data_IF_592295494372
#
_entry.id   IF_592295494372
#
_cell.length_a   1.000
_cell.length_b   1.000
_cell.length_c   1.000
_cell.angle_alpha   90.00
_cell.angle_beta   90.00
_cell.angle_gamma   90.00
#
_symmetry.space_group_name_H-M   'P 1'
#
loop_
_entity.id
_entity.type
_entity.pdbx_description
1 polymer ?
#
# COMPACT_ATOMS: atom_id res chain seq x y z
N UNK A 1 -5.03 25.75 17.99
CA UNK A 1 -5.62 24.42 18.16
C UNK A 1 -6.34 23.99 16.71
N UNK A 2 -7.00 24.71 15.83
CA UNK A 2 -6.99 24.28 14.34
C UNK A 2 -5.88 23.78 13.73
N UNK A 3 -4.76 24.59 13.52
CA UNK A 3 -3.26 23.87 13.49
C UNK A 3 -3.12 22.57 13.75
N UNK A 4 -2.82 22.60 15.01
CA UNK A 4 -2.64 21.71 15.72
C UNK A 4 -3.32 20.48 15.54
N UNK A 5 -4.60 20.00 15.17
CA UNK A 5 -5.44 19.30 14.52
C UNK A 5 -5.62 18.62 13.21
N UNK A 6 -5.24 19.64 12.23
CA UNK A 6 -5.12 19.39 10.94
C UNK A 6 -3.51 19.16 10.80
N UNK A 7 -2.52 19.35 11.23
CA UNK A 7 -1.27 19.11 11.52
C UNK A 7 -1.34 17.25 11.69
N UNK A 8 -1.79 17.14 12.56
CA UNK A 8 -2.53 15.52 13.66
C UNK A 8 -2.74 14.61 12.62
N UNK A 9 -4.04 15.30 11.70
CA UNK A 9 -4.92 14.47 10.61
C UNK A 9 -3.86 14.28 9.48
N UNK A 10 -3.68 15.41 9.23
CA UNK A 10 -2.26 14.77 8.03
C UNK A 10 -1.22 13.81 8.17
N UNK A 11 -0.42 14.38 9.10
CA UNK A 11 0.22 13.32 9.61
C UNK A 11 -0.20 12.00 9.84
N UNK A 12 -1.13 11.70 10.50
CA UNK A 12 -2.15 9.76 10.46
C UNK A 12 -2.36 9.62 8.63
N UNK A 13 -2.76 10.18 7.98
CA UNK A 13 -3.52 10.11 6.46
C UNK A 13 -2.19 9.47 6.29
N UNK A 14 -0.31 10.38 6.18
CA UNK A 14 0.59 10.21 5.52
C UNK A 14 1.44 8.70 6.15
N UNK A 15 0.84 8.80 7.31
CA UNK A 15 1.68 7.38 8.47
C UNK A 15 0.68 6.22 7.74
N UNK A 16 -0.88 6.25 7.65
CA UNK A 16 -1.66 5.25 6.91
C UNK A 16 -0.75 4.75 5.87
N UNK A 17 -1.20 5.32 4.50
CA UNK A 17 -0.57 5.70 3.49
C UNK A 17 0.77 4.89 3.28
N UNK A 18 2.23 4.98 4.02
CA UNK A 18 3.20 4.48 4.04
C UNK A 18 2.68 2.91 4.87
N UNK A 19 2.37 3.06 5.61
CA UNK A 19 1.95 1.86 6.38
C UNK A 19 1.45 0.49 5.17
N UNK A 20 0.51 0.73 4.74
CA UNK A 20 -0.41 0.23 3.53
C UNK A 20 0.64 -0.27 2.46
N UNK A 21 1.55 0.86 2.41
CA UNK A 21 2.37 0.56 0.89
C UNK A 21 3.42 -0.31 1.39
N UNK A 22 3.93 -0.54 2.87
CA UNK A 22 4.85 -0.74 2.63
C UNK A 22 4.07 -2.40 2.97
N UNK A 23 3.34 -2.90 3.56
CA UNK A 23 2.50 -4.10 3.70
C UNK A 23 2.08 -4.43 2.42
N UNK A 24 2.02 -3.74 1.19
CA UNK A 24 1.85 -4.02 -0.40
C UNK A 24 3.30 -4.51 -0.62
N UNK A 25 4.51 -3.26 -0.49
CA UNK A 25 5.61 -4.13 -0.70
C UNK A 25 6.32 -5.78 -0.28
N UNK A 26 5.68 -5.37 1.19
CA UNK A 26 6.25 -6.63 1.94
C UNK A 26 5.66 -7.86 0.87
N UNK A 27 4.39 -7.96 0.56
CA UNK A 27 3.86 -9.15 -0.22
C UNK A 27 4.54 -9.47 -1.32
N UNK A 28 4.71 -8.37 -2.21
CA UNK A 28 5.42 -8.47 -3.39
C UNK A 28 6.58 -9.32 -2.97
N UNK A 29 7.49 -8.98 -2.08
CA UNK A 29 8.83 -9.31 -1.99
C UNK A 29 8.73 -10.95 -1.46
N UNK A 30 7.95 -11.45 -0.62
CA UNK A 30 7.51 -12.44 -0.19
C UNK A 30 7.06 -13.19 -1.03
N UNK A 31 6.57 -12.77 -2.41
CA UNK A 31 5.54 -13.83 -3.48
C UNK A 31 7.06 -14.00 -4.24
N UNK A 32 7.53 -12.96 -5.08
CA UNK A 32 8.47 -12.87 -5.56
C UNK A 32 10.18 -13.48 -5.37
N UNK A 33 10.11 -13.74 -3.88
CA UNK A 33 11.05 -14.30 -3.21
C UNK A 33 11.05 -15.43 -3.17
N UNK A 34 9.86 -16.61 -3.37
CA UNK A 34 9.56 -17.67 -2.83
C UNK A 34 9.34 -18.11 -1.68
N UNK A 35 8.69 -16.96 -1.04
CA UNK A 35 8.41 -17.43 0.90
C UNK A 35 7.67 -18.65 0.87
N UNK A 36 7.70 -19.38 2.00
CA UNK A 36 7.10 -19.91 2.37
C UNK A 36 5.42 -19.83 2.28
N UNK A 37 4.52 -20.55 1.21
CA UNK A 37 3.71 -19.73 1.68
C UNK A 37 2.76 -20.47 2.49
N UNK A 38 2.31 -21.12 3.66
CA UNK A 38 2.70 -22.23 4.76
C UNK A 38 2.46 -21.50 5.89
N UNK A 39 3.54 -20.18 5.87
CA UNK A 39 4.47 -19.31 6.89
C UNK A 39 3.25 -18.25 7.65
N UNK A 40 3.26 -18.40 8.26
CA UNK A 40 2.13 -17.27 9.17
C UNK A 40 2.42 -15.59 8.65
N UNK A 41 3.31 -15.61 8.65
CA UNK A 41 4.04 -13.95 8.47
C UNK A 41 3.49 -13.89 6.69
N UNK A 42 3.88 -14.70 6.40
CA UNK A 42 3.60 -14.91 4.40
C UNK A 42 2.18 -14.42 3.97
N UNK A 43 1.21 -15.32 4.97
CA UNK A 43 -0.54 -14.97 5.05
C UNK A 43 -0.88 -14.42 5.38
N UNK A 44 -0.19 -13.12 6.33
CA UNK A 44 -0.70 -12.46 7.02
C UNK A 44 -0.76 -11.36 6.10
N UNK A 45 0.50 -11.23 5.25
CA UNK A 45 0.67 -9.74 4.82
C UNK A 45 -0.15 -10.51 3.40
N UNK A 46 0.01 -11.89 2.64
CA UNK A 46 -1.17 -12.27 1.65
C UNK A 46 -2.48 -11.21 1.36
N UNK A 47 -2.99 -11.98 2.51
CA UNK A 47 -4.26 -11.54 3.28
C UNK A 47 -4.59 -9.68 3.72
N UNK A 48 -4.25 -9.39 3.91
CA UNK A 48 -3.67 -7.73 4.07
C UNK A 48 -3.62 -7.00 2.88
N UNK A 49 -2.80 -7.86 1.81
CA UNK A 49 -2.76 -6.93 0.94
C UNK A 49 -3.79 -7.24 0.19
N UNK A 50 -4.32 -8.07 -0.17
CA UNK A 50 -5.79 -8.13 -0.90
C UNK A 50 -7.13 -7.01 -0.74
N UNK A 51 -7.14 -6.91 0.15
CA UNK A 51 -7.97 -4.87 0.33
C UNK A 51 -7.40 -3.84 -0.14
N UNK A 52 -6.31 -3.81 0.26
CA UNK A 52 -5.23 -2.80 0.06
C UNK A 52 -4.45 -2.99 -1.43
N UNK A 53 -4.58 -3.74 -2.11
CA UNK A 53 -4.44 -3.44 -3.78
C UNK A 53 -5.73 -2.59 -4.79
N UNK A 54 -6.98 -2.86 -3.50
CA UNK A 54 -8.11 -2.44 -4.37
C UNK A 54 -8.10 -3.07 -5.93
N UNK A 55 -8.48 -1.98 -6.76
CA UNK A 55 -8.83 -2.47 -8.18
C UNK A 55 -7.54 -2.66 -9.03
N UNK A 56 -6.11 -2.41 -8.06
CA UNK A 56 -5.08 -2.92 -9.18
C UNK A 56 -4.75 -4.39 -9.06
N UNK A 57 -5.17 -5.20 -7.94
CA UNK A 57 -4.89 -6.72 -7.76
C UNK A 57 -4.98 -7.53 -8.79
N UNK A 58 -6.11 -6.90 -10.18
CA UNK A 58 -5.86 -7.69 -11.24
C UNK A 58 -6.02 -6.56 -12.52
N UNK A 59 -5.13 -5.52 -12.23
CA UNK A 59 -5.72 -4.63 -13.64
C UNK A 59 -4.60 -4.97 -14.45
N UNK A 60 -3.64 -5.73 -14.38
CA UNK A 60 -2.83 -6.14 -15.35
C UNK A 60 -2.62 -7.88 -15.51
N UNK A 61 -2.38 -8.48 -16.62
CA UNK A 61 -2.53 -9.72 -16.37
C UNK A 61 -1.82 -10.39 -17.35
N UNK A 62 -0.38 -10.31 -17.22
CA UNK A 62 0.98 -10.51 -17.87
C UNK A 62 1.14 -12.37 -17.13
N UNK A 63 1.42 -13.07 -18.59
CA UNK A 63 1.89 -13.97 -18.25
C UNK A 63 2.56 -14.51 -16.94
N UNK A 64 3.26 -13.88 -16.28
CA UNK A 64 4.47 -14.62 -15.95
C UNK A 64 3.30 -13.66 -14.67
N UNK A 65 3.60 -14.70 -13.74
CA UNK A 65 2.60 -14.69 -12.13
C UNK A 65 3.82 -13.65 -11.53
N UNK A 66 4.60 -13.52 -11.46
CA UNK A 66 5.72 -12.74 -10.44
C UNK A 66 5.57 -11.22 -11.25
N UNK A 67 5.81 -11.21 -12.35
CA UNK A 67 5.51 -9.77 -13.29
C UNK A 67 4.28 -9.41 -12.60
N UNK A 68 3.00 -10.13 -12.95
CA UNK A 68 1.36 -9.52 -12.22
C UNK A 68 1.70 -9.38 -10.52
N UNK A 69 2.32 -9.74 -10.04
CA UNK A 69 1.86 -9.30 -8.76
C UNK A 69 3.20 -7.65 -8.81
N UNK A 70 4.47 -8.24 -8.74
CA UNK A 70 5.01 -6.80 -8.88
C UNK A 70 4.41 -5.80 -9.67
N UNK A 71 3.75 -5.58 -10.60
CA UNK A 71 3.33 -4.86 -11.27
C UNK A 71 2.14 -4.18 -10.62
N UNK A 72 1.02 -5.52 -10.14
CA UNK A 72 -0.19 -4.59 -9.71
C UNK A 72 -0.12 -4.11 -8.51
N UNK A 73 0.49 -4.93 -7.45
CA UNK A 73 0.96 -4.68 -5.68
C UNK A 73 1.55 -3.45 -5.96
N UNK A 74 2.49 -3.29 -6.83
CA UNK A 74 3.28 -2.07 -6.61
C UNK A 74 2.68 -1.33 -7.35
N UNK A 75 1.98 -0.83 -8.10
CA UNK A 75 0.75 0.45 -8.46
C UNK A 75 0.04 0.41 -7.57
N UNK A 76 -0.47 -0.82 -6.69
CA UNK A 76 -1.35 -0.30 -5.46
C UNK A 76 -0.20 0.54 -4.28
N UNK A 77 1.03 0.14 -4.03
CA UNK A 77 1.54 0.28 -3.24
C UNK A 77 1.83 2.03 -3.49
N UNK A 78 2.46 2.45 -4.91
CA UNK A 78 1.95 3.42 -5.29
C UNK A 78 1.02 5.09 -5.42
N UNK A 79 -0.07 4.09 -5.13
CA UNK A 79 -0.99 4.80 -4.78
C UNK A 79 -1.88 5.54 -3.61
N UNK A 80 -1.09 4.41 -2.48
CA UNK A 80 -0.90 4.69 -1.60
C UNK A 80 -0.17 5.26 -1.23
N UNK A 81 1.07 5.79 -1.86
CA UNK A 81 2.36 6.58 -1.25
C UNK A 81 2.39 8.45 -2.03
N UNK A 82 1.46 8.22 -2.98
CA UNK A 82 0.87 9.47 -3.81
C UNK A 82 0.12 9.57 -3.06
N UNK A 83 -1.33 9.16 -3.11
CA UNK A 83 -2.59 9.74 -2.39
C UNK A 83 -2.57 9.89 -1.67
N UNK A 84 -1.79 9.49 -0.18
CA UNK A 84 -1.65 9.75 0.60
C UNK A 84 -0.91 11.19 1.23
N UNK A 85 0.28 10.88 0.21
CA UNK A 85 0.97 12.33 0.33
C UNK A 85 0.02 13.70 -0.45
N UNK A 86 -0.97 13.28 -1.43
CA UNK A 86 -2.00 14.50 -1.98
C UNK A 86 -2.92 14.93 -0.87
N UNK A 87 -3.37 13.92 -0.12
CA UNK A 87 -4.69 13.70 0.87
C UNK A 87 -3.80 14.68 1.98
N UNK A 88 -2.68 14.32 2.42
CA UNK A 88 -2.18 15.02 3.76
C UNK A 88 -1.75 16.52 3.12
N UNK A 89 -1.45 16.88 1.54
CA UNK A 89 -1.34 18.04 1.44
C UNK A 89 -2.61 19.13 1.38
N UNK A 90 -3.58 18.65 1.16
CA UNK A 90 -4.74 19.15 1.01
C UNK A 90 -5.68 19.14 2.38
N UNK A 91 -5.35 18.51 3.05
CA UNK A 91 -5.51 18.53 4.55
C UNK A 91 -4.89 19.70 5.30
N UNK A 92 -2.93 19.59 5.23
CA UNK A 92 -2.81 20.99 5.66
C UNK A 92 -3.05 21.99 4.99
N UNK A 93 -3.75 22.64 4.06
CA UNK A 93 -4.18 23.48 3.03
C UNK A 93 -5.81 24.32 3.89
N UNK A 94 -6.25 23.12 4.53
CA UNK A 94 -7.28 23.63 5.34
C UNK A 94 -7.05 24.57 7.22
N UNK A 95 -5.90 24.29 7.08
CA UNK A 95 -5.41 24.52 8.48
C UNK A 95 -4.63 26.20 8.41
#
# INVERSE_FOLDING_TARGET
VRATVVGVLAGLVRWVGLAFALVLVIHVLLTVGRANPDNGITVFFADAAQPLALAFRSLFTPENGDLRVLVNFGLAALFWLIGSAVLARLIRRLG
#
